data_IF_803541298315
#
_entry.id   IF_803541298315
#
_cell.length_a   1.000
_cell.length_b   1.000
_cell.length_c   1.000
_cell.angle_alpha   90.00
_cell.angle_beta   90.00
_cell.angle_gamma   90.00
#
_symmetry.space_group_name_H-M   'P 1'
#
loop_
_entity.id
_entity.type
_entity.pdbx_description
1 polymer ?
#
# COMPACT_ATOMS: atom_id res chain seq x y z
N UNK A 1 15.81 -27.63 -14.31
CA UNK A 1 16.05 -26.11 -14.45
C UNK A 1 16.46 -25.67 -16.26
N UNK A 2 15.29 -25.37 -16.28
CA UNK A 2 16.28 -24.73 -17.88
C UNK A 2 16.13 -23.41 -17.75
N UNK A 3 16.96 -22.44 -18.75
CA UNK A 3 17.21 -21.62 -18.35
C UNK A 3 17.44 -20.30 -19.84
N UNK A 4 16.61 -19.07 -19.90
CA UNK A 4 16.36 -18.76 -21.32
C UNK A 4 17.00 -17.36 -21.40
N UNK A 5 18.45 -17.23 -21.88
CA UNK A 5 19.20 -15.93 -21.95
C UNK A 5 18.58 -15.14 -23.20
N UNK A 6 18.48 -13.98 -23.32
CA UNK A 6 18.04 -12.80 -24.38
C UNK A 6 19.31 -11.74 -24.21
N UNK A 7 19.89 -11.14 -25.32
CA UNK A 7 20.38 -9.66 -25.35
C UNK A 7 19.16 -8.92 -25.66
N UNK A 8 18.62 -9.09 -26.65
CA UNK A 8 16.96 -8.29 -27.20
C UNK A 8 16.28 -9.45 -27.74
N UNK A 9 14.96 -9.45 -27.31
CA UNK A 9 13.79 -9.91 -27.56
C UNK A 9 12.64 -10.27 -26.78
N UNK A 10 12.47 -12.07 -26.69
CA UNK A 10 11.77 -12.51 -25.77
C UNK A 10 12.62 -13.94 -25.02
N UNK A 11 12.61 -13.84 -24.02
CA UNK A 11 12.95 -15.33 -23.18
C UNK A 11 12.19 -15.51 -22.55
N UNK A 12 12.02 -17.30 -22.93
CA UNK A 12 10.29 -17.89 -22.14
C UNK A 12 11.49 -19.09 -21.42
N UNK A 13 10.54 -19.30 -20.44
CA UNK A 13 11.11 -20.63 -19.21
C UNK A 13 9.88 -21.43 -18.43
N UNK A 14 9.62 -22.31 -18.72
CA UNK A 14 8.61 -22.87 -18.19
C UNK A 14 9.03 -22.91 -16.50
N UNK A 15 9.95 -23.77 -16.57
CA UNK A 15 10.91 -23.97 -15.09
C UNK A 15 12.04 -23.55 -14.97
N UNK A 16 12.52 -22.39 -14.13
CA UNK A 16 14.11 -21.85 -14.44
C UNK A 16 13.94 -20.21 -13.92
N UNK A 17 14.96 -20.08 -15.18
CA UNK A 17 15.40 -18.55 -15.03
C UNK A 17 15.06 -18.01 -16.43
N UNK A 18 14.39 -17.22 -16.84
CA UNK A 18 14.40 -16.18 -17.72
C UNK A 18 14.95 -14.93 -17.58
N UNK A 19 15.69 -14.55 -18.05
CA UNK A 19 17.16 -13.42 -18.53
C UNK A 19 17.11 -12.96 -19.58
N UNK A 20 16.58 -11.22 -19.42
CA UNK A 20 16.69 -10.78 -20.26
C UNK A 20 17.70 -9.21 -20.45
N UNK A 21 18.42 -8.51 -21.37
CA UNK A 21 19.23 -7.84 -21.05
C UNK A 21 18.18 -6.63 -21.99
N UNK A 22 17.49 -6.35 -22.97
CA UNK A 22 16.78 -5.88 -23.21
C UNK A 22 15.40 -6.84 -23.85
N UNK A 23 13.79 -6.58 -23.44
CA UNK A 23 12.84 -7.11 -23.66
C UNK A 23 11.88 -7.35 -22.83
N UNK A 24 11.16 -8.80 -23.33
CA UNK A 24 10.37 -9.74 -22.25
C UNK A 24 11.08 -10.83 -21.81
N UNK A 25 11.07 -11.27 -20.71
CA UNK A 25 11.69 -12.25 -19.17
C UNK A 25 9.75 -12.90 -19.16
N UNK A 26 10.01 -14.21 -19.57
CA UNK A 26 8.60 -14.55 -18.79
C UNK A 26 8.78 -16.33 -18.08
N UNK A 27 8.33 -16.10 -16.88
CA UNK A 27 8.58 -17.86 -16.63
C UNK A 27 7.43 -18.13 -16.08
N UNK A 28 7.12 -19.27 -15.76
CA UNK A 28 5.64 -19.81 -15.52
C UNK A 28 6.01 -19.91 -13.91
N UNK A 29 7.23 -20.72 -13.93
CA UNK A 29 7.57 -20.94 -12.62
C UNK A 29 9.66 -20.56 -12.42
N UNK A 30 9.85 -19.44 -11.16
CA UNK A 30 11.18 -19.29 -10.98
C UNK A 30 11.05 -17.69 -10.93
N UNK A 31 12.18 -17.68 -11.63
CA UNK A 31 13.29 -16.27 -11.56
C UNK A 31 12.71 -15.41 -13.16
N UNK A 32 12.38 -14.40 -13.43
CA UNK A 32 12.26 -13.74 -14.49
C UNK A 32 12.98 -12.09 -14.49
N UNK A 33 14.06 -11.98 -14.55
CA UNK A 33 14.79 -10.67 -14.47
C UNK A 33 14.91 -10.55 -16.24
N UNK A 34 14.87 -8.43 -15.87
CA UNK A 34 15.07 -8.05 -16.98
C UNK A 34 15.73 -6.43 -17.02
N UNK A 35 16.71 -6.34 -17.63
CA UNK A 35 17.35 -4.89 -17.31
C UNK A 35 16.59 -3.75 -17.86
N UNK A 36 15.85 -4.11 -18.99
CA UNK A 36 15.10 -2.86 -19.54
C UNK A 36 13.76 -3.81 -20.45
N UNK A 37 12.96 -3.35 -19.89
CA UNK A 37 11.51 -4.08 -20.37
C UNK A 37 10.65 -4.64 -19.63
N UNK A 38 10.57 -6.05 -19.49
CA UNK A 38 9.19 -6.56 -18.75
C UNK A 38 9.53 -7.70 -17.99
N UNK A 39 9.27 -7.82 -17.28
CA UNK A 39 9.77 -9.41 -16.48
C UNK A 39 8.82 -9.54 -15.53
N UNK A 40 8.64 -11.29 -16.18
CA UNK A 40 6.71 -11.67 -15.83
C UNK A 40 7.05 -13.18 -15.13
N UNK A 41 6.38 -13.09 -14.24
CA UNK A 41 6.61 -14.15 -13.36
C UNK A 41 4.74 -15.40 -13.09
N UNK A 42 4.55 -16.46 -13.76
CA UNK A 42 3.37 -16.63 -12.99
C UNK A 42 3.34 -17.07 -11.33
N UNK A 43 4.48 -17.70 -11.20
CA UNK A 43 4.93 -18.23 -9.68
C UNK A 43 6.38 -17.91 -9.35
N UNK A 44 6.44 -17.27 -8.69
CA UNK A 44 7.92 -16.37 -8.47
C UNK A 44 8.56 -15.28 -8.25
N UNK A 45 9.11 -15.15 -8.86
CA UNK A 45 9.86 -13.34 -8.89
C UNK A 45 10.30 -13.05 -10.33
N UNK A 46 9.44 -11.98 -10.66
CA UNK A 46 9.46 -10.99 -11.28
C UNK A 46 10.87 -9.64 -11.29
N UNK A 47 11.85 -9.11 -11.64
CA UNK A 47 12.38 -8.47 -11.35
C UNK A 47 13.21 -7.38 -12.67
N UNK A 48 13.26 -6.21 -12.41
CA UNK A 48 13.20 -6.01 -13.43
C UNK A 48 14.45 -4.30 -12.95
N UNK A 49 15.87 -4.00 -13.37
CA UNK A 49 16.02 -3.02 -13.68
C UNK A 49 14.94 -0.99 -13.98
N UNK A 50 14.85 -1.40 -15.05
CA UNK A 50 14.03 -0.30 -16.01
C UNK A 50 12.67 -0.84 -16.61
N UNK A 51 11.59 -0.88 -15.63
CA UNK A 51 10.40 -1.36 -16.68
C UNK A 51 9.45 -1.82 -15.84
N UNK A 52 8.85 -2.68 -16.04
CA UNK A 52 7.83 -3.56 -15.16
C UNK A 52 8.03 -5.21 -14.74
N UNK A 53 8.09 -4.98 -13.20
CA UNK A 53 7.98 -6.10 -12.69
C UNK A 53 6.88 -6.93 -12.23
N UNK A 54 6.32 -8.05 -12.85
CA UNK A 54 4.97 -8.49 -12.76
C UNK A 54 4.87 -10.00 -11.89
N UNK A 55 4.08 -10.29 -11.16
CA UNK A 55 4.20 -12.07 -10.36
C UNK A 55 2.63 -11.76 -10.08
N UNK A 56 1.63 -13.10 -10.78
CA UNK A 56 0.54 -13.44 -10.25
C UNK A 56 0.55 -13.95 -8.95
N UNK A 57 1.44 -14.79 -8.64
CA UNK A 57 1.65 -15.32 -7.33
C UNK A 57 3.55 -15.20 -6.72
N UNK A 58 3.28 -14.24 -6.41
CA UNK A 58 5.23 -14.08 -5.24
C UNK A 58 5.61 -12.51 -5.09
N UNK A 59 6.66 -12.10 -6.04
CA UNK A 59 7.29 -10.95 -5.85
C UNK A 59 7.41 -10.17 -7.20
N UNK A 60 6.82 -9.02 -7.38
CA UNK A 60 7.56 -8.55 -8.26
C UNK A 60 8.04 -6.78 -7.68
N UNK A 61 9.16 -6.80 -8.75
CA UNK A 61 10.56 -5.92 -7.81
C UNK A 61 10.97 -4.78 -8.92
N UNK A 62 10.73 -3.43 -8.88
CA UNK A 62 11.64 -3.00 -10.10
C UNK A 62 12.55 -1.43 -9.61
N UNK A 63 13.77 -1.76 -9.97
CA UNK A 63 14.13 -0.23 -9.69
C UNK A 63 13.72 0.89 -10.18
N UNK A 64 13.33 0.47 -11.08
CA UNK A 64 12.98 2.28 -11.73
C UNK A 64 11.44 1.37 -12.85
N UNK A 65 10.03 1.69 -12.41
CA UNK A 65 9.22 1.65 -13.22
C UNK A 65 7.70 1.18 -12.27
N UNK A 66 7.54 0.16 -12.91
CA UNK A 66 6.40 -0.41 -12.33
C UNK A 66 6.40 -1.87 -11.58
N UNK A 67 6.43 -2.22 -10.09
CA UNK A 67 5.74 -3.18 -10.01
C UNK A 67 4.90 -3.97 -9.29
N UNK A 68 3.90 -5.07 -9.92
CA UNK A 68 2.61 -5.58 -9.80
C UNK A 68 2.65 -6.93 -9.33
N UNK A 69 1.84 -7.29 -8.16
CA UNK A 69 1.54 -8.82 -8.18
C UNK A 69 0.40 -9.06 -7.77
N UNK A 70 -0.62 -9.78 -8.46
CA UNK A 70 -1.86 -10.38 -7.89
C UNK A 70 -2.07 -10.82 -6.12
N UNK A 71 -1.10 -11.75 -6.39
CA UNK A 71 -0.72 -12.54 -4.71
C UNK A 71 0.52 -12.06 -4.17
N UNK A 72 1.27 -11.47 -3.45
CA UNK A 72 2.18 -11.60 -2.34
C UNK A 72 2.82 -10.07 -2.66
N UNK A 73 3.97 -9.16 -3.17
CA UNK A 73 5.04 -8.31 -2.58
C UNK A 73 5.60 -7.80 -4.25
N UNK A 74 4.76 -6.40 -4.17
CA UNK A 74 5.03 -5.82 -5.73
C UNK A 74 5.87 -4.63 -4.90
N UNK A 75 7.20 -4.27 -5.12
CA UNK A 75 8.27 -3.28 -4.30
C UNK A 75 8.57 -2.64 -6.01
N UNK A 76 9.05 -1.01 -5.64
CA UNK A 76 9.48 -0.50 -6.04
C UNK A 76 10.25 1.04 -5.73
N UNK A 77 12.24 1.04 -6.09
CA UNK A 77 12.38 1.79 -5.45
C UNK A 77 12.14 3.35 -6.20
N UNK A 78 11.75 3.09 -7.30
CA UNK A 78 11.20 4.36 -7.69
C UNK A 78 10.06 4.56 -9.00
N UNK A 79 9.09 4.24 -8.60
CA UNK A 79 7.78 3.82 -9.21
C UNK A 79 6.77 3.84 -8.46
N UNK A 80 5.89 2.50 -9.03
CA UNK A 80 4.78 2.51 -8.32
C UNK A 80 4.83 1.09 -8.47
N UNK A 81 5.02 0.53 -6.66
CA UNK A 81 4.55 -0.71 -5.81
C UNK A 81 3.16 -1.31 -5.69
N UNK A 82 2.33 -2.10 -6.66
CA UNK A 82 1.29 -2.87 -6.50
C UNK A 82 0.76 -4.16 -5.83
N UNK A 83 -0.07 -4.47 -5.07
CA UNK A 83 -0.67 -5.99 -5.04
C UNK A 83 -1.94 -6.05 -4.82
N UNK A 84 -2.82 -6.63 -5.54
CA UNK A 84 -4.25 -7.10 -5.14
C UNK A 84 -4.27 -7.55 -3.64
N UNK A 85 -3.01 -8.45 -3.53
CA UNK A 85 -3.40 -8.87 -2.12
C UNK A 85 -2.08 -9.18 -1.66
N UNK A 86 -1.47 -8.51 -0.59
CA UNK A 86 0.12 -8.95 -0.06
C UNK A 86 0.33 -7.20 0.75
N UNK A 87 1.46 -6.85 -0.14
CA UNK A 87 2.22 -5.44 -0.09
C UNK A 87 2.70 -4.88 -1.00
N UNK A 88 1.97 -3.61 -1.36
CA UNK A 88 2.64 -2.73 -2.37
C UNK A 88 3.50 -1.82 -1.15
N UNK A 89 4.71 -1.76 -2.15
CA UNK A 89 5.88 -0.60 -1.28
C UNK A 89 6.60 -0.27 -2.69
N UNK A 90 6.55 1.54 -2.08
CA UNK A 90 7.64 2.02 -2.64
C UNK A 90 8.65 2.96 -2.26
N UNK A 91 9.95 3.06 -2.18
CA UNK A 91 10.98 4.02 -1.40
C UNK A 91 10.13 5.57 -1.81
N UNK A 92 10.03 5.62 -3.75
CA UNK A 92 10.01 7.37 -3.94
C UNK A 92 8.69 6.47 -4.78
N UNK A 93 7.21 6.90 -4.64
CA UNK A 93 6.25 7.27 -5.63
C UNK A 93 5.02 6.52 -4.39
N UNK A 94 4.41 5.71 -4.80
CA UNK A 94 3.44 5.35 -5.05
C UNK A 94 3.58 3.62 -4.66
N UNK A 95 3.08 3.37 -3.20
CA UNK A 95 2.82 1.65 -2.56
C UNK A 95 1.16 1.50 -2.61
N UNK A 96 0.83 0.59 -3.38
CA UNK A 96 -1.12 0.36 -3.16
C UNK A 96 -1.46 -0.46 -2.95
N UNK A 97 -2.39 -1.00 -2.17
CA UNK A 97 -2.84 -2.44 -2.09
C UNK A 97 -4.27 -2.67 -2.19
N UNK A 98 -5.24 -3.30 -2.49
CA UNK A 98 -6.20 -3.02 -2.32
C UNK A 98 -6.80 -4.26 -1.24
N UNK A 99 -5.81 -5.47 -0.64
CA UNK A 99 -6.20 -5.99 0.55
C UNK A 99 -4.84 -6.46 1.48
N UNK A 100 -4.23 -5.95 2.15
CA UNK A 100 -3.04 -5.63 2.63
C UNK A 100 -2.49 -4.49 3.21
N UNK A 101 -1.25 -4.01 3.05
CA UNK A 101 -0.34 -3.09 3.23
C UNK A 101 0.40 -2.38 1.81
N UNK A 102 -0.01 -1.28 2.07
CA UNK A 102 0.22 -0.03 0.91
C UNK A 102 1.63 0.92 1.67
N UNK A 103 2.81 0.67 1.25
CA UNK A 103 3.47 1.56 1.77
C UNK A 103 4.76 2.52 1.42
N UNK A 104 4.68 3.68 1.41
CA UNK A 104 5.50 4.52 1.10
C UNK A 104 6.63 5.70 1.96
N UNK A 105 7.76 5.65 1.64
CA UNK A 105 8.72 5.91 2.61
C UNK A 105 8.79 7.56 1.80
N UNK A 106 8.52 7.92 0.67
CA UNK A 106 8.31 8.82 0.29
C UNK A 106 7.56 9.06 -1.15
N UNK A 107 6.08 9.85 -0.74
CA UNK A 107 4.97 9.67 -1.58
C UNK A 107 3.39 9.43 -0.96
N UNK A 108 2.99 8.58 -1.62
CA UNK A 108 1.59 7.78 -1.48
C UNK A 108 1.47 6.29 -1.10
N UNK A 109 1.30 6.18 0.18
CA UNK A 109 0.88 4.91 0.65
C UNK A 109 -0.72 4.47 0.56
N UNK A 110 -1.29 4.00 -0.12
CA UNK A 110 -2.91 3.26 -0.27
C UNK A 110 -2.95 2.15 0.29
N UNK A 111 -4.19 2.26 1.00
CA UNK A 111 -4.80 0.55 1.07
C UNK A 111 -6.44 0.87 1.04
N UNK A 112 -6.81 -0.04 0.05
CA UNK A 112 -8.50 -0.24 0.32
C UNK A 112 -8.85 -0.64 1.43
N UNK A 113 -8.45 -2.00 1.58
CA UNK A 113 -8.71 -2.65 2.93
C UNK A 113 -7.33 -3.29 3.93
N UNK A 114 -6.96 -2.23 4.87
CA UNK A 114 -5.89 -2.69 5.63
C UNK A 114 -4.80 -1.65 6.02
N UNK A 115 -3.57 -1.36 5.59
CA UNK A 115 -2.87 -0.38 6.20
C UNK A 115 -2.26 0.50 4.97
N UNK A 116 -2.75 1.85 4.71
CA UNK A 116 -1.73 2.93 4.08
C UNK A 116 -0.86 3.54 5.19
N UNK A 117 0.33 3.36 4.83
CA UNK A 117 1.05 3.77 4.86
C UNK A 117 2.37 5.15 4.25
N UNK A 118 2.66 6.31 5.18
CA UNK A 118 3.74 6.92 4.31
C UNK A 118 4.87 7.63 5.55
N UNK A 119 5.74 7.61 5.75
CA UNK A 119 6.36 8.11 5.80
C UNK A 119 6.62 9.89 6.09
N UNK A 120 7.31 9.91 4.51
CA UNK A 120 6.70 11.54 3.80
C UNK A 120 5.85 11.37 2.91
N UNK A 121 4.48 11.77 3.24
CA UNK A 121 3.65 12.27 1.96
C UNK A 121 2.46 12.15 2.38
N UNK A 122 1.22 10.98 1.77
CA UNK A 122 -0.12 10.85 2.71
C UNK A 122 -0.47 9.00 2.36
N UNK A 123 -0.39 9.16 3.99
CA UNK A 123 -1.26 7.33 3.86
C UNK A 123 -2.75 7.37 3.83
N UNK A 124 -3.61 6.70 3.14
CA UNK A 124 -5.16 6.72 2.95
C UNK A 124 -5.05 5.00 3.12
N UNK A 125 -6.09 5.25 3.36
CA UNK A 125 -6.96 3.66 3.61
C UNK A 125 -8.67 4.14 3.36
N UNK A 126 -9.28 3.11 2.86
CA UNK A 126 -10.82 3.13 2.59
C UNK A 126 -10.96 2.34 4.21
N UNK A 127 -10.77 1.50 4.23
CA UNK A 127 -11.04 0.18 5.45
C UNK A 127 -10.12 -0.26 6.60
N UNK A 128 -9.49 0.50 7.41
CA UNK A 128 -8.28 0.08 8.10
C UNK A 128 -7.50 1.34 9.04
N UNK A 129 -6.20 1.58 9.02
CA UNK A 129 -5.18 2.27 9.43
C UNK A 129 -5.21 3.07 8.19
N UNK A 130 -4.88 4.35 8.26
CA UNK A 130 -4.11 5.19 7.62
C UNK A 130 -3.00 5.98 8.23
N UNK A 131 -1.88 5.85 8.19
CA UNK A 131 -0.68 6.58 9.09
C UNK A 131 0.40 7.48 8.17
N UNK A 132 0.86 8.85 8.69
CA UNK A 132 1.68 9.29 7.95
C UNK A 132 2.71 10.14 9.22
N UNK A 133 3.84 9.97 9.21
CA UNK A 133 5.19 11.23 10.35
C UNK A 133 4.64 12.26 9.83
N UNK A 134 5.33 12.50 8.33
CA UNK A 134 5.71 13.77 8.05
C UNK A 134 4.63 14.18 6.96
N UNK A 135 3.39 14.07 6.85
CA UNK A 135 2.29 14.51 6.11
C UNK A 135 0.57 14.42 6.11
N UNK A 136 -0.28 13.81 5.46
CA UNK A 136 -1.29 13.32 5.88
C UNK A 136 -1.65 12.02 6.06
N UNK A 137 -2.36 11.35 7.04
CA UNK A 137 -2.83 10.03 7.10
C UNK A 137 -4.29 10.23 7.39
N UNK A 138 -5.05 9.74 6.65
CA UNK A 138 -6.85 9.45 6.70
C UNK A 138 -6.91 8.25 6.54
N UNK A 139 -8.00 7.99 7.02
CA UNK A 139 -9.00 6.76 6.97
C UNK A 139 -10.24 6.76 6.74
N UNK A 140 -11.15 6.54 5.71
CA UNK A 140 -12.55 6.59 5.25
C UNK A 140 -13.61 5.88 6.67
N UNK A 141 -13.21 4.60 6.96
CA UNK A 141 -13.62 3.67 7.55
C UNK A 141 -12.41 3.11 8.53
N UNK A 142 -12.26 3.97 9.59
CA UNK A 142 -10.64 3.23 10.73
C UNK A 142 -10.20 4.09 11.55
N UNK A 143 -9.21 4.35 11.68
CA UNK A 143 -8.41 5.28 12.13
C UNK A 143 -7.57 5.76 11.57
N UNK A 144 -7.26 6.99 11.64
CA UNK A 144 -6.43 8.05 10.75
C UNK A 144 -5.52 8.67 11.84
N UNK A 145 -4.03 8.47 11.78
CA UNK A 145 -3.03 9.10 12.44
C UNK A 145 -2.33 10.52 11.67
N UNK A 146 -1.76 11.40 12.05
CA UNK A 146 -0.59 12.20 11.68
C UNK A 146 0.21 12.83 12.44
N UNK A 147 1.54 12.85 12.70
CA UNK A 147 2.40 12.95 13.86
C UNK A 147 2.50 14.47 13.27
N UNK A 148 2.33 15.25 12.19
CA UNK A 148 2.48 16.10 12.06
C UNK A 148 1.24 17.49 12.31
N UNK A 149 0.29 16.86 12.00
CA UNK A 149 -1.33 17.64 12.59
C UNK A 149 -2.04 17.23 13.56
N UNK A 150 -1.09 16.66 14.47
CA UNK A 150 -1.76 16.58 16.00
C UNK A 150 -2.98 17.63 16.36
N UNK A 151 -2.91 18.97 15.88
CA UNK A 151 -3.89 20.50 16.54
C UNK A 151 -5.30 20.08 15.80
N UNK A 152 -5.98 19.19 14.57
CA UNK A 152 -7.30 19.63 14.69
C UNK A 152 -8.25 18.19 13.88
N UNK A 153 -7.82 17.25 14.45
CA UNK A 153 -8.38 16.25 14.30
C UNK A 153 -9.42 15.80 15.25
N UNK A 154 -10.11 17.18 15.94
CA UNK A 154 -10.96 16.98 17.27
C UNK A 154 -12.33 16.76 16.68
N UNK A 155 -13.25 17.71 15.42
CA UNK A 155 -14.10 18.21 14.73
C UNK A 155 -14.74 17.00 14.05
N UNK A 156 -14.48 16.21 13.62
CA UNK A 156 -15.78 15.39 12.53
C UNK A 156 -16.32 14.06 12.99
N UNK A 157 -15.58 13.41 13.88
CA UNK A 157 -16.46 11.70 14.17
C UNK A 157 -17.37 12.15 15.52
N UNK A 158 -18.32 12.80 15.52
CA UNK A 158 -19.45 12.54 16.81
C UNK A 158 -20.52 13.18 16.60
N UNK A 159 -21.12 13.58 15.37
CA UNK A 159 -23.00 12.86 15.36
C UNK A 159 -23.31 12.05 14.54
N UNK A 160 -23.62 10.77 15.37
CA UNK A 160 -25.19 10.56 15.16
C UNK A 160 -24.64 9.16 16.26
N UNK A 161 -26.12 9.40 17.08
CA UNK A 161 -26.25 8.41 18.34
C UNK A 161 -27.73 9.05 18.97
N UNK A 162 -28.58 9.74 18.66
CA UNK A 162 -30.02 10.18 19.05
C UNK A 162 -30.50 8.70 19.97
N UNK A 163 -29.79 8.82 21.20
CA UNK A 163 -31.19 8.16 22.22
C UNK A 163 -31.71 9.08 22.98
N UNK A 164 -33.08 9.72 22.53
CA UNK A 164 -33.94 10.45 23.30
C UNK A 164 -34.08 10.09 24.46
N UNK A 165 -33.56 10.29 25.68
CA UNK A 165 -34.10 9.65 27.35
C UNK A 165 -33.52 10.25 28.42
N UNK A 166 -34.77 11.34 28.59
CA UNK A 166 -35.27 12.04 29.71
C UNK A 166 -34.33 12.77 30.99
N UNK A 167 -34.25 13.57 30.89
CA UNK A 167 -34.30 14.80 32.13
C UNK A 167 -34.60 13.96 33.75
N UNK A 168 -34.14 14.26 34.54
CA UNK A 168 -34.29 14.19 35.70
C UNK A 168 -33.30 14.91 36.62
N UNK A 169 -33.79 16.49 36.39
CA UNK A 169 -33.15 17.47 37.16
C UNK A 169 -33.65 17.56 38.49
N UNK A 170 -32.45 17.61 39.30
CA UNK A 170 -32.34 18.61 40.28
C UNK A 170 -31.42 19.64 41.04
N UNK A 171 -31.93 20.33 40.26
CA UNK A 171 -31.57 21.92 40.94
C UNK A 171 -32.37 22.30 41.93
N UNK A 172 -31.76 22.49 42.86
CA UNK A 172 -32.15 23.95 44.15
C UNK A 172 -32.82 23.62 45.46
N UNK A 173 -31.62 24.25 46.38
CA UNK A 173 -31.98 24.68 47.64
C UNK A 173 -31.04 25.28 48.12
N UNK A 174 -31.28 26.80 47.86
CA UNK A 174 -30.80 27.77 49.26
C UNK A 174 -31.93 28.32 49.83
N UNK A 175 -31.83 28.44 50.95
CA UNK A 175 -32.31 29.39 52.45
C UNK A 175 -33.73 28.72 52.52
N UNK A 176 -34.08 28.63 53.80
CA UNK A 176 -34.50 29.42 54.87
C UNK A 176 -33.94 29.92 56.32
N UNK A 177 -33.88 31.07 56.84
CA UNK A 177 -33.60 31.48 58.09
C UNK A 177 -35.08 31.73 58.55
N UNK A 178 -34.76 31.13 59.67
CA UNK A 178 -35.79 31.16 61.07
C UNK A 178 -35.90 31.58 62.07
N UNK A 179 -35.57 32.31 63.07
CA UNK A 179 -35.44 32.18 64.05
C UNK A 179 -35.15 31.93 65.51
#
# INVERSE_FOLDING_TARGET
MYRGECEAGYGESEVGYGECEAGYGESEAGYSESEAGYGESEAGYGENEAGYGESEVGYGESEAGYSESEAGYGESEAGYGESEAGYGESEAGYGECEAGYGESEAGYGESEAGYGESEAGYGECEAGYGESEAGYGESEVGYGESEADSRDIKKKNGKEGQMKGKKLGYEGAPRQERK
#
